data_IF_122063986497
#
_entry.id   IF_122063986497
#
_cell.length_a   1.000
_cell.length_b   1.000
_cell.length_c   1.000
_cell.angle_alpha   90.00
_cell.angle_beta   90.00
_cell.angle_gamma   90.00
#
_symmetry.space_group_name_H-M   'P 1'
#
loop_
_entity.id
_entity.type
_entity.pdbx_description
1 polymer ?
#
# COMPACT_ATOMS: atom_id res chain seq x y z
N UNK A 1 -7.43 4.95 14.31
CA UNK A 1 -6.06 4.84 13.47
C UNK A 1 -5.58 5.71 12.65
N UNK A 2 -4.43 5.64 12.17
CA UNK A 2 -3.77 6.70 11.44
C UNK A 2 -2.60 4.86 11.07
N UNK A 3 -3.03 4.85 9.47
CA UNK A 3 -2.25 3.95 8.50
C UNK A 3 -1.86 5.01 7.67
N UNK A 4 -0.77 4.64 6.96
CA UNK A 4 0.62 4.99 6.25
C UNK A 4 0.87 4.08 4.95
N UNK A 5 1.24 4.45 3.69
CA UNK A 5 2.01 3.84 3.19
C UNK A 5 2.94 4.38 2.21
N UNK A 6 4.43 4.04 1.90
CA UNK A 6 4.99 4.77 1.10
C UNK A 6 5.65 4.00 0.76
N UNK A 7 6.73 3.94 -0.45
CA UNK A 7 7.57 3.35 -1.70
C UNK A 7 8.75 4.55 -1.41
N UNK A 8 9.30 4.39 -0.23
CA UNK A 8 10.70 4.99 0.27
C UNK A 8 11.80 4.79 -0.73
N UNK A 9 12.02 4.26 -2.01
CA UNK A 9 12.98 4.32 -2.55
C UNK A 9 14.32 3.83 -2.04
N UNK A 10 14.89 2.56 -1.37
CA UNK A 10 15.38 2.01 -0.76
C UNK A 10 16.21 3.24 0.26
N UNK A 11 16.96 1.98 1.43
CA UNK A 11 17.64 2.88 2.54
C UNK A 11 16.84 3.49 3.56
N UNK A 12 15.76 2.85 3.65
CA UNK A 12 14.70 3.36 4.82
C UNK A 12 14.97 4.12 6.06
N UNK A 13 16.10 3.56 6.86
CA UNK A 13 16.74 3.48 8.00
C UNK A 13 17.59 5.19 7.99
N UNK A 14 17.70 5.49 6.73
CA UNK A 14 17.94 6.79 6.29
C UNK A 14 16.87 8.15 6.75
N UNK A 15 15.60 7.60 6.27
CA UNK A 15 14.63 8.27 5.99
C UNK A 15 13.22 8.17 7.13
N UNK A 16 13.79 7.36 8.25
CA UNK A 16 12.29 6.53 9.08
C UNK A 16 11.74 7.60 9.64
N UNK A 17 12.83 9.06 10.34
CA UNK A 17 12.18 10.13 11.23
C UNK A 17 11.18 10.46 10.81
N UNK A 18 11.52 11.17 9.46
CA UNK A 18 10.54 11.79 8.57
C UNK A 18 8.77 11.40 8.72
N UNK A 19 9.32 9.59 7.70
CA UNK A 19 7.43 9.27 8.05
C UNK A 19 7.08 9.03 9.39
N UNK A 20 7.62 8.80 10.55
CA UNK A 20 7.58 8.25 11.86
C UNK A 20 7.20 9.62 12.49
N UNK A 21 7.47 11.12 12.38
CA UNK A 21 7.09 12.45 12.84
C UNK A 21 5.61 12.30 11.92
N UNK A 22 4.82 11.52 11.15
CA UNK A 22 3.31 11.67 10.82
C UNK A 22 2.49 10.78 12.04
N UNK A 23 3.65 9.93 12.85
CA UNK A 23 2.78 9.22 14.50
C UNK A 23 1.26 8.42 13.43
N UNK A 24 2.21 7.48 12.66
CA UNK A 24 0.94 6.49 12.20
C UNK A 24 1.03 5.54 13.25
N UNK A 25 -0.07 5.03 13.72
CA UNK A 25 -0.23 3.71 14.36
C UNK A 25 0.33 2.36 13.40
N UNK A 26 -0.08 2.14 12.14
CA UNK A 26 0.54 0.87 11.13
C UNK A 26 1.52 1.81 10.14
N UNK A 27 2.29 1.50 9.63
CA UNK A 27 3.50 2.02 8.81
C UNK A 27 3.80 0.85 7.76
N UNK A 28 3.13 0.89 6.23
CA UNK A 28 3.73 0.03 5.16
C UNK A 28 4.87 0.98 4.02
N UNK A 29 6.06 0.16 4.23
CA UNK A 29 7.23 0.51 3.31
C UNK A 29 7.34 -0.32 2.48
N UNK A 30 6.83 0.13 1.35
CA UNK A 30 7.68 -0.13 0.29
C UNK A 30 9.20 -0.50 -0.04
N UNK A 31 9.69 -1.30 -0.87
CA UNK A 31 11.43 -0.92 -0.86
C UNK A 31 12.20 -0.95 0.32
N UNK A 32 11.71 -1.12 1.44
CA UNK A 32 12.42 -1.25 2.60
C UNK A 32 13.61 -2.20 2.95
N UNK A 33 14.60 -1.69 3.42
CA UNK A 33 15.29 -3.11 4.06
C UNK A 33 15.34 -3.73 5.30
N UNK A 34 15.72 -4.84 5.00
CA UNK A 34 15.21 -5.76 5.82
C UNK A 34 15.81 -5.35 7.49
N UNK A 35 14.54 -6.18 8.39
CA UNK A 35 14.36 -4.61 9.55
C UNK A 35 15.60 -5.67 10.83
N UNK A 36 17.05 -6.15 10.26
CA UNK A 36 18.09 -5.85 10.91
C UNK A 36 18.84 -4.91 10.34
N UNK A 37 18.69 -4.50 9.62
CA UNK A 37 19.52 -3.07 9.22
C UNK A 37 18.77 -1.79 9.68
N UNK A 38 17.59 -1.37 10.48
CA UNK A 38 17.14 -1.21 11.07
C UNK A 38 17.41 -0.55 12.23
N UNK A 39 18.28 0.57 13.11
CA UNK A 39 18.31 1.36 13.57
C UNK A 39 17.77 1.84 14.47
N UNK A 40 17.18 1.49 15.83
CA UNK A 40 16.17 2.00 16.11
C UNK A 40 16.45 3.17 17.36
N UNK A 41 16.03 4.06 17.59
CA UNK A 41 16.75 5.48 18.13
C UNK A 41 15.37 6.18 18.66
N UNK A 42 15.75 7.25 19.62
CA UNK A 42 14.54 7.78 20.34
C UNK A 42 13.49 8.77 19.02
N UNK A 43 14.75 9.08 17.73
CA UNK A 43 13.92 9.79 16.61
C UNK A 43 12.95 8.17 16.12
N UNK A 44 13.62 7.13 15.65
CA UNK A 44 13.21 6.12 15.09
C UNK A 44 12.97 5.13 16.49
N UNK A 45 11.40 5.49 16.79
CA UNK A 45 11.19 4.20 17.98
C UNK A 45 10.95 2.80 17.85
N UNK A 46 11.17 1.99 18.24
CA UNK A 46 11.30 0.48 17.94
C UNK A 46 9.32 0.15 18.04
N UNK A 47 8.98 -0.58 16.57
CA UNK A 47 7.88 -0.93 16.57
C UNK A 47 7.25 -2.37 17.78
N UNK A 48 6.01 -2.44 17.86
CA UNK A 48 5.54 -2.69 18.93
C UNK A 48 5.54 -4.46 18.00
N UNK A 49 5.20 -4.29 16.82
CA UNK A 49 5.16 -5.66 15.88
C UNK A 49 5.60 -5.14 14.87
N UNK A 50 5.38 -5.81 14.06
CA UNK A 50 6.50 -5.92 12.80
C UNK A 50 6.73 -7.42 12.14
N UNK A 51 6.43 -7.09 10.43
CA UNK A 51 6.78 -8.40 9.32
C UNK A 51 7.62 -7.41 8.27
N UNK A 52 8.45 -8.23 7.87
CA UNK A 52 9.29 -8.31 6.35
C UNK A 52 9.10 -9.22 5.45
N UNK A 53 8.97 -8.81 4.19
CA UNK A 53 9.05 -9.97 2.89
C UNK A 53 9.83 -9.51 1.70
N UNK A 54 10.76 -10.28 1.37
CA UNK A 54 11.47 -10.04 0.54
C UNK A 54 12.92 -11.17 -0.31
N UNK A 55 13.14 -11.29 -0.96
CA UNK A 55 14.34 -12.29 -1.28
C UNK A 55 15.83 -11.55 -0.85
N UNK A 56 15.70 -10.02 -1.11
CA UNK A 56 17.01 -9.71 -0.77
C UNK A 56 17.14 -8.51 0.13
N UNK A 57 18.11 -8.85 1.27
CA UNK A 57 17.92 -7.76 2.18
C UNK A 57 17.75 -6.08 2.15
N UNK A 58 18.22 -5.76 1.08
CA UNK A 58 18.60 -4.41 0.76
C UNK A 58 17.21 -3.53 0.46
N UNK A 59 15.68 -4.51 -0.66
CA UNK A 59 14.83 -4.28 -0.75
C UNK A 59 13.47 -5.26 -0.56
N UNK A 60 12.77 -4.73 -0.07
CA UNK A 60 11.75 -5.63 0.58
C UNK A 60 10.24 -4.84 0.70
N UNK A 61 9.19 -5.53 1.09
CA UNK A 61 8.52 -4.76 1.60
C UNK A 61 7.77 -5.14 3.27
N UNK A 62 7.89 -3.99 3.86
CA UNK A 62 7.55 -4.11 5.36
C UNK A 62 6.02 -3.45 5.84
N UNK A 63 6.01 -4.15 7.11
CA UNK A 63 4.44 -3.69 7.97
C UNK A 63 5.42 -3.14 9.17
N UNK A 64 5.11 -2.21 9.89
CA UNK A 64 5.29 -1.60 11.24
C UNK A 64 4.20 -1.12 11.98
N UNK A 65 4.04 -1.57 13.17
CA UNK A 65 2.62 -1.34 13.99
C UNK A 65 3.26 -0.42 15.16
N UNK A 66 2.92 0.29 15.64
CA UNK A 66 3.65 1.45 16.58
C UNK A 66 2.21 1.42 17.70
N UNK A 67 0.91 0.76 17.72
CA UNK A 67 0.26 0.79 18.59
C UNK A 67 0.12 -0.79 19.05
N UNK A 68 -1.74 -0.84 19.20
CA UNK A 68 -2.04 -2.10 20.27
C UNK A 68 -1.87 -3.12 19.24
N UNK A 69 -1.59 -2.74 17.39
CA UNK A 69 -2.29 -3.79 16.80
C UNK A 69 -1.26 -5.09 16.44
N UNK A 70 -1.37 -6.32 16.33
CA UNK A 70 -0.59 -7.53 16.36
C UNK A 70 -0.60 -7.62 14.73
N UNK A 71 0.16 -8.23 14.31
CA UNK A 71 0.48 -8.53 12.58
C UNK A 71 0.23 -9.89 12.50
N UNK A 72 -0.01 -10.62 11.48
CA UNK A 72 0.17 -12.47 11.52
C UNK A 72 -0.11 -12.56 9.90
N UNK A 73 0.88 -12.93 9.25
CA UNK A 73 0.27 -13.63 7.63
C UNK A 73 -0.58 -14.77 7.96
N UNK A 74 -1.47 -14.52 6.89
CA UNK A 74 -2.35 -15.14 6.65
C UNK A 74 -1.88 -16.50 6.00
N UNK A 75 -2.49 -17.85 6.73
CA UNK A 75 -1.74 -19.14 6.96
C UNK A 75 -2.06 -19.64 5.01
N UNK A 76 -3.10 -19.01 4.27
CA UNK A 76 -3.41 -19.19 3.08
C UNK A 76 -2.11 -18.32 2.20
N UNK A 77 -1.92 -17.54 2.34
CA UNK A 77 -0.47 -16.58 2.05
C UNK A 77 0.02 -17.96 0.61
N UNK A 78 0.00 -17.36 -0.52
CA UNK A 78 0.39 -18.15 -2.03
C UNK A 78 1.96 -16.94 -2.27
N UNK A 79 2.32 -17.70 -2.17
CA UNK A 79 4.27 -16.86 -2.83
C UNK A 79 4.11 -16.78 -4.48
N UNK A 80 3.16 -17.08 -5.27
CA UNK A 80 2.91 -17.04 -6.58
C UNK A 80 3.11 -15.14 -6.96
N UNK A 81 1.69 -15.03 -5.62
CA UNK A 81 1.52 -13.43 -6.11
C UNK A 81 2.57 -12.56 -5.13
N UNK A 82 4.25 -12.93 -5.44
CA UNK A 82 5.23 -12.27 -5.24
C UNK A 82 5.18 -11.59 -3.66
N UNK A 83 4.74 -10.52 -3.78
CA UNK A 83 4.20 -8.87 -3.02
C UNK A 83 3.13 -8.49 -3.12
N UNK A 84 2.38 -9.58 -2.97
CA UNK A 84 0.90 -9.44 -2.48
C UNK A 84 0.30 -10.05 -1.31
N UNK A 85 0.47 -9.30 -0.23
CA UNK A 85 0.86 -10.65 1.18
C UNK A 85 -0.75 -9.85 1.87
N UNK A 86 -1.30 -11.12 2.14
CA UNK A 86 -2.45 -11.33 3.04
C UNK A 86 -2.21 -11.22 4.68
N UNK A 87 -2.51 -10.30 5.49
CA UNK A 87 -1.96 -9.54 6.74
C UNK A 87 -3.68 -10.45 7.74
N UNK A 88 -3.63 -10.62 9.05
CA UNK A 88 -4.52 -10.71 9.62
C UNK A 88 -3.94 -9.51 10.42
N UNK A 89 -4.69 -8.20 11.02
CA UNK A 89 -4.47 -7.41 11.43
C UNK A 89 -5.67 -7.36 13.00
N UNK A 90 -4.86 -7.41 14.23
CA UNK A 90 -5.69 -8.14 14.94
C UNK A 90 -5.37 -6.90 16.48
N UNK A 91 -6.43 -6.39 17.42
CA UNK A 91 -6.10 -5.49 18.46
C UNK A 91 -6.38 -4.39 18.29
N UNK A 92 -6.35 -3.44 19.06
CA UNK A 92 -6.24 -2.01 19.17
C UNK A 92 -8.19 -2.15 18.56
N UNK A 93 -8.78 -0.93 17.79
CA UNK A 93 -9.80 -0.41 17.62
C UNK A 93 -10.62 -1.44 16.69
N UNK A 94 -10.51 -2.19 16.00
CA UNK A 94 -10.79 -3.24 15.52
C UNK A 94 -9.74 -4.26 14.53
N UNK A 95 -10.58 -5.33 13.96
CA UNK A 95 -9.65 -6.67 13.38
C UNK A 95 -10.12 -6.23 11.90
N UNK A 96 -8.77 -6.68 10.94
CA UNK A 96 -9.21 -6.67 9.46
C UNK A 96 -7.98 -7.51 9.12
N UNK A 97 -8.75 -7.83 7.69
CA UNK A 97 -8.16 -8.43 6.71
C UNK A 97 -6.90 -7.45 5.83
N UNK A 98 -5.65 -7.44 5.89
CA UNK A 98 -4.75 -6.36 4.91
C UNK A 98 -4.46 -7.23 3.90
N UNK A 99 -4.16 -6.04 2.38
CA UNK A 99 -3.01 -7.15 2.02
C UNK A 99 -2.63 -6.10 1.81
N UNK A 100 -0.80 -6.21 1.72
CA UNK A 100 -0.24 -5.36 1.23
C UNK A 100 0.46 -5.39 -0.17
N UNK A 101 0.69 -4.61 -0.97
CA UNK A 101 0.80 -4.60 -2.40
C UNK A 101 1.97 -3.91 -2.42
N UNK A 102 3.20 -4.69 -3.08
CA UNK A 102 3.80 -4.07 -4.08
C UNK A 102 3.96 -4.74 -5.58
N UNK A 103 3.10 -3.73 -6.26
CA UNK A 103 2.85 -4.66 -7.83
C UNK A 103 4.04 -4.47 -8.58
N UNK A 104 4.95 -4.85 -8.68
CA UNK A 104 6.36 -5.17 -9.35
C UNK A 104 6.47 -5.76 -10.46
N UNK A 105 7.54 -5.85 -11.64
CA UNK A 105 7.88 -6.25 -12.29
C UNK A 105 8.54 -7.27 -12.35
N UNK A 106 8.40 -8.86 -11.89
CA UNK A 106 8.95 -9.78 -11.70
C UNK A 106 9.93 -10.60 -13.07
N UNK A 107 10.04 -9.83 -13.84
CA UNK A 107 10.05 -10.43 -15.53
C UNK A 107 9.77 -11.62 -15.94
N UNK A 108 8.21 -12.42 -15.36
CA UNK A 108 7.42 -12.91 -16.34
C UNK A 108 6.65 -12.47 -17.26
N UNK A 109 6.24 -12.40 -18.36
CA UNK A 109 5.14 -12.23 -19.04
C UNK A 109 3.38 -11.58 -18.41
N UNK A 110 3.11 -12.87 -17.79
CA UNK A 110 1.69 -13.42 -17.38
C UNK A 110 1.83 -12.61 -15.98
N UNK A 111 2.80 -12.35 -15.31
CA UNK A 111 2.57 -11.95 -13.69
C UNK A 111 3.22 -9.74 -13.54
N UNK A 112 2.92 -9.43 -14.34
CA UNK A 112 3.33 -7.91 -13.88
C UNK A 112 2.58 -6.98 -13.66
N UNK A 113 3.18 -6.38 -12.83
CA UNK A 113 2.09 -5.17 -12.12
C UNK A 113 0.80 -5.42 -11.44
N UNK A 114 0.23 -4.63 -12.24
CA UNK A 114 -1.21 -4.85 -11.94
C UNK A 114 -1.98 -6.19 -12.15
N UNK A 115 -1.43 -6.97 -13.36
CA UNK A 115 -2.13 -8.52 -13.70
C UNK A 115 -1.99 -9.32 -12.12
N UNK A 116 -0.61 -8.78 -11.19
CA UNK A 116 -0.90 -10.09 -10.04
C UNK A 116 -1.72 -9.73 -9.15
N UNK A 117 -2.00 -8.06 -8.86
CA UNK A 117 -3.34 -7.92 -7.93
C UNK A 117 -4.40 -8.40 -8.63
N UNK A 118 -4.85 -8.54 -9.75
CA UNK A 118 -6.31 -9.10 -10.33
C UNK A 118 -5.96 -10.26 -10.49
N UNK A 119 -5.21 -11.46 -10.17
CA UNK A 119 -5.05 -12.62 -9.97
C UNK A 119 -5.01 -13.07 -8.34
N UNK A 120 -4.44 -12.01 -7.50
CA UNK A 120 -4.42 -12.41 -6.50
C UNK A 120 -6.03 -11.69 -5.74
N UNK A 121 -6.97 -10.94 -6.45
CA UNK A 121 -8.13 -11.20 -5.51
C UNK A 121 -9.15 -12.05 -5.89
N UNK A 122 -8.71 -12.56 -7.06
CA UNK A 122 -9.57 -13.75 -7.60
C UNK A 122 -9.63 -15.11 -6.53
N UNK A 123 -8.26 -15.09 -6.10
CA UNK A 123 -7.25 -16.02 -5.38
C UNK A 123 -7.92 -16.33 -4.27
N UNK A 124 -7.76 -14.79 -3.64
CA UNK A 124 -8.42 -14.68 -2.29
C UNK A 124 -9.54 -14.31 -2.03
N UNK A 125 -10.55 -14.70 -3.06
CA UNK A 125 -12.13 -14.51 -3.09
C UNK A 125 -13.00 -14.15 -1.56
N UNK A 126 -12.58 -15.33 -1.02
CA UNK A 126 -13.15 -15.60 0.02
C UNK A 126 -12.66 -15.03 1.65
N UNK A 127 -11.30 -14.08 1.39
CA UNK A 127 -11.05 -13.78 1.91
C UNK A 127 -11.67 -12.24 2.35
N UNK A 128 -11.78 -11.83 1.21
CA UNK A 128 -12.74 -10.58 0.91
C UNK A 128 -13.67 -10.25 1.13
N UNK A 129 -14.36 -11.21 2.09
CA UNK A 129 -15.82 -11.05 2.39
C UNK A 129 -16.09 -11.89 4.21
N UNK A 130 -16.72 -10.90 4.81
CA UNK A 130 -17.11 -11.33 6.24
C UNK A 130 -15.90 -10.99 7.49
N UNK A 131 -15.40 -9.94 7.10
CA UNK A 131 -14.28 -9.06 7.60
C UNK A 131 -14.17 -8.04 6.89
N UNK A 132 -13.70 -7.19 7.61
CA UNK A 132 -13.41 -6.12 7.21
C UNK A 132 -12.04 -5.81 6.57
N UNK A 133 -11.79 -5.36 5.33
CA UNK A 133 -10.68 -5.83 4.30
C UNK A 133 -10.11 -4.29 3.67
N UNK A 134 -8.75 -3.89 3.83
CA UNK A 134 -7.57 -3.63 3.00
C UNK A 134 -7.04 -3.94 2.57
N UNK A 135 -6.65 -3.40 1.16
CA UNK A 135 -5.26 -3.70 0.31
C UNK A 135 -4.62 -1.81 0.17
N UNK A 136 -3.47 -2.17 0.20
CA UNK A 136 -2.68 -0.67 0.28
C UNK A 136 -1.58 -0.99 -0.11
N UNK A 137 -1.03 0.17 -0.70
CA UNK A 137 0.48 0.08 -1.34
C UNK A 137 0.81 0.58 -2.65
N UNK A 138 1.57 -0.02 -3.37
CA UNK A 138 2.34 0.63 -4.20
C UNK A 138 1.79 0.11 -5.63
N UNK A 139 0.52 0.11 -6.15
CA UNK A 139 -0.08 -0.99 -7.11
C UNK A 139 0.50 -0.92 -9.00
N UNK A 140 1.56 0.41 -8.80
CA UNK A 140 2.46 0.71 -10.13
C UNK A 140 1.35 0.59 -11.24
N UNK A 141 0.43 1.27 -11.67
CA UNK A 141 -0.81 0.83 -12.29
C UNK A 141 -1.52 2.38 -12.10
N UNK A 142 -2.26 2.22 -12.77
CA UNK A 142 -3.35 3.11 -12.98
C UNK A 142 -4.55 3.71 -13.99
N UNK A 143 -5.93 3.63 -14.72
CA UNK A 143 -6.54 3.60 -15.47
C UNK A 143 -6.04 4.25 -16.72
N UNK A 144 -5.04 5.14 -16.94
CA UNK A 144 -4.47 6.25 -17.71
C UNK A 144 -3.77 5.06 -18.62
N UNK A 145 -3.16 3.94 -18.34
CA UNK A 145 -2.73 3.18 -18.98
C UNK A 145 -3.64 1.92 -19.40
N UNK A 146 -5.08 1.93 -19.32
CA UNK A 146 -5.34 0.99 -19.53
C UNK A 146 -6.07 0.59 -21.25
N UNK A 147 -5.53 1.24 -21.84
CA UNK A 147 -5.46 1.27 -23.45
C UNK A 147 -5.11 0.14 -23.98
N UNK A 148 -3.78 -0.43 -23.39
CA UNK A 148 -3.35 -1.82 -24.04
C UNK A 148 -4.09 -2.67 -24.17
N UNK A 149 -4.87 -3.35 -24.72
CA UNK A 149 -5.67 -4.27 -25.06
C UNK A 149 -5.72 -5.84 -24.85
N UNK A 150 -4.64 -6.19 -24.09
CA UNK A 150 -3.81 -7.51 -24.27
C UNK A 150 -3.17 -8.28 -22.76
N UNK A 151 -3.41 -7.47 -22.24
CA UNK A 151 -3.38 -7.52 -20.19
C UNK A 151 -4.69 -8.33 -19.55
N UNK A 152 -4.45 -9.31 -19.22
CA UNK A 152 -5.54 -10.04 -18.34
C UNK A 152 -4.73 -9.16 -17.44
N UNK A 153 -6.15 -8.44 -16.53
CA UNK A 153 -6.16 -7.66 -15.57
C UNK A 153 -6.04 -5.94 -15.61
N UNK A 154 -6.33 -5.05 -16.14
CA UNK A 154 -6.56 -3.77 -16.45
C UNK A 154 -6.28 -3.38 -14.97
N UNK A 155 -5.98 -1.78 -14.90
CA UNK A 155 -6.63 -1.22 -13.78
C UNK A 155 -7.78 -1.08 -13.37
N UNK A 156 -8.76 -0.86 -14.28
CA UNK A 156 -9.98 -0.81 -14.51
C UNK A 156 -10.95 -2.05 -13.86
N UNK A 157 -10.37 -2.84 -14.04
CA UNK A 157 -10.63 -4.17 -13.86
C UNK A 157 -10.64 -4.99 -12.36
N UNK A 158 -9.24 -4.10 -11.93
CA UNK A 158 -9.06 -4.48 -10.72
C UNK A 158 -10.29 -3.70 -9.49
N UNK A 159 -10.07 -2.74 -10.12
CA UNK A 159 -11.41 -1.32 -9.08
C UNK A 159 -12.80 -1.86 -9.55
N UNK A 160 -13.11 -2.60 -10.39
CA UNK A 160 -14.17 -2.93 -10.57
C UNK A 160 -14.45 -4.21 -9.81
N UNK A 161 -13.46 -5.07 -10.18
CA UNK A 161 -13.53 -6.58 -8.84
C UNK A 161 -13.48 -6.47 -7.46
N UNK A 162 -13.01 -5.29 -7.22
CA UNK A 162 -12.86 -4.50 -5.63
C UNK A 162 -14.14 -4.19 -5.52
N UNK A 163 -15.15 -3.00 -6.17
CA UNK A 163 -16.41 -2.65 -6.52
C UNK A 163 -16.99 -3.43 -5.86
N UNK A 164 -17.17 -4.33 -6.76
CA UNK A 164 -18.36 -5.84 -6.81
C UNK A 164 -18.39 -6.04 -5.51
N UNK A 165 -17.04 -6.22 -4.86
CA UNK A 165 -17.04 -6.80 -3.26
C UNK A 165 -17.24 -5.85 -1.80
N UNK A 166 -17.46 -4.47 -2.25
CA UNK A 166 -18.12 -3.70 -1.46
C UNK A 166 -16.61 -2.99 -0.93
N UNK A 167 -15.22 -3.01 -1.65
CA UNK A 167 -13.76 -2.71 -1.54
C UNK A 167 -13.87 -1.24 -2.53
N UNK A 168 -13.71 0.05 -2.13
CA UNK A 168 -13.88 1.06 -2.49
C UNK A 168 -12.39 1.80 -2.13
N UNK A 169 -11.51 2.41 -3.11
CA UNK A 169 -10.85 3.62 -2.69
C UNK A 169 -11.11 4.78 -2.46
N UNK A 170 -10.27 4.97 -1.07
CA UNK A 170 -10.24 5.92 -0.12
C UNK A 170 -9.91 7.43 -0.02
N UNK A 171 -8.85 7.42 -1.63
CA UNK A 171 -8.86 8.46 -2.10
C UNK A 171 -9.79 8.89 -3.24
N UNK A 172 -10.65 8.09 -3.79
CA UNK A 172 -11.26 8.73 -5.00
C UNK A 172 -12.85 8.86 -4.14
N UNK A 173 -12.81 8.28 -3.24
CA UNK A 173 -14.21 8.79 -2.14
C UNK A 173 -14.29 9.96 -1.84
N UNK A 174 -12.82 9.83 -0.76
CA UNK A 174 -12.66 11.55 -0.40
C UNK A 174 -12.61 12.73 -0.83
N UNK A 175 -11.96 12.46 -1.78
CA UNK A 175 -11.61 13.67 -3.01
C UNK A 175 -12.68 13.79 -3.80
N UNK A 176 -13.29 13.10 -3.96
CA UNK A 176 -14.38 13.08 -4.96
C UNK A 176 -13.99 13.33 -6.42
N UNK A 177 -12.62 12.42 -6.75
CA UNK A 177 -12.39 12.06 -7.71
C UNK A 177 -12.44 11.07 -8.44
N UNK A 178 -12.56 11.07 -9.84
CA UNK A 178 -12.55 9.61 -10.80
C UNK A 178 -11.16 9.61 -11.54
N UNK A 179 -11.15 8.01 -11.19
CA UNK A 179 -9.83 6.93 -12.01
C UNK A 179 -9.12 7.49 -12.95
N UNK A 180 -8.31 8.10 -12.90
CA UNK A 180 -7.48 8.53 -14.25
C UNK A 180 -7.33 10.04 -14.14
N UNK A 181 -7.96 10.91 -13.15
CA UNK A 181 -8.36 12.31 -13.15
C UNK A 181 -7.70 12.08 -11.53
N UNK A 182 -6.63 11.95 -11.09
CA UNK A 182 -6.54 12.55 -9.61
C UNK A 182 -6.01 13.24 -9.38
N UNK A 183 -6.22 14.75 -8.89
CA UNK A 183 -5.23 15.67 -8.60
C UNK A 183 -3.86 15.65 -7.78
N UNK A 184 -3.75 14.66 -7.13
CA UNK A 184 -3.12 14.57 -6.14
C UNK A 184 -1.47 13.29 -6.33
N UNK A 185 -1.16 13.90 -7.23
CA UNK A 185 0.18 12.28 -7.72
C UNK A 185 0.53 11.77 -6.58
N UNK A 186 0.69 10.69 -6.71
CA UNK A 186 1.51 9.48 -5.74
C UNK A 186 3.06 9.64 -5.96
N UNK A 187 3.43 9.79 -6.99
CA UNK A 187 4.70 9.05 -7.98
C UNK A 187 5.29 10.14 -8.93
N UNK A 188 6.32 10.53 -8.88
CA UNK A 188 7.54 11.56 -9.42
C UNK A 188 8.12 11.02 -10.18
N UNK A 189 8.23 10.56 -11.74
CA UNK A 189 9.21 9.96 -12.60
C UNK A 189 10.61 10.99 -12.72
N UNK A 190 11.39 10.32 -11.83
CA UNK A 190 12.76 10.85 -11.89
C UNK A 190 12.92 11.72 -10.93
N UNK A 191 11.81 12.27 -9.61
CA UNK A 191 11.32 12.96 -9.34
C UNK A 191 11.23 14.33 -9.57
N UNK A 192 11.05 14.01 -11.04
CA UNK A 192 10.46 15.27 -11.61
C UNK A 192 8.90 15.69 -12.02
N UNK A 193 8.75 17.46 -11.09
CA UNK A 193 7.49 17.83 -11.05
C UNK A 193 6.49 17.36 -11.92
N UNK A 194 6.93 17.60 -13.53
CA UNK A 194 6.35 17.66 -14.73
C UNK A 194 5.87 16.00 -14.96
N UNK A 195 6.30 15.14 -14.17
CA UNK A 195 6.39 13.95 -14.95
C UNK A 195 4.93 12.84 -13.58
N UNK A 196 3.86 13.40 -12.78
CA UNK A 196 3.14 13.25 -12.19
C UNK A 196 2.20 11.63 -12.46
N UNK A 197 2.47 10.72 -11.52
CA UNK A 197 1.17 10.12 -11.37
C UNK A 197 0.74 9.59 -9.95
N UNK A 198 -0.79 8.76 -9.95
CA UNK A 198 -1.06 8.51 -9.24
C UNK A 198 -1.17 7.07 -9.00
N UNK A 199 -0.48 6.03 -8.34
CA UNK A 199 -0.20 4.86 -8.86
C UNK A 199 0.07 4.12 -6.88
N UNK A 200 -0.13 4.41 -5.93
CA UNK A 200 -0.01 4.67 -4.32
C UNK A 200 -1.53 4.57 -4.22
N UNK A 201 -2.49 3.22 -4.04
CA UNK A 201 -3.32 3.08 -3.58
C UNK A 201 -3.99 2.54 -1.63
N UNK A 202 -4.95 2.94 -0.91
CA UNK A 202 -5.72 2.22 0.16
C UNK A 202 -6.81 2.11 -0.73
N UNK A 203 -7.39 1.12 -0.84
CA UNK A 203 -9.33 0.62 -1.17
C UNK A 203 -9.63 -0.25 0.67
N UNK A 204 -10.44 0.11 1.19
CA UNK A 204 -10.92 -0.33 1.97
C UNK A 204 -12.54 -0.79 2.11
N UNK A 205 -13.10 -1.90 2.83
CA UNK A 205 -14.25 -2.39 2.64
C UNK A 205 -15.42 -0.91 2.97
N UNK A 206 -16.55 -1.54 2.83
CA UNK A 206 -17.47 -0.67 3.45
C UNK A 206 -17.76 -0.02 4.92
N UNK A 207 -17.18 -0.74 5.88
CA UNK A 207 -17.22 -0.81 7.31
C UNK A 207 -16.35 -0.10 7.50
N UNK A 208 -15.29 -0.19 6.78
CA UNK A 208 -14.00 0.99 7.06
C UNK A 208 -14.07 2.10 6.45
N UNK A 209 -14.50 2.23 5.31
CA UNK A 209 -15.14 3.42 4.63
C UNK A 209 -16.33 4.20 5.45
N UNK A 210 -16.91 4.04 5.96
CA UNK A 210 -17.89 4.61 7.00
C UNK A 210 -17.51 5.44 7.83
N UNK A 211 -15.87 4.58 8.37
CA UNK A 211 -14.90 5.43 9.62
C UNK A 211 -14.14 6.00 8.99
N UNK A 212 -14.02 6.20 7.78
CA UNK A 212 -12.90 7.19 7.06
C UNK A 212 -13.03 8.77 7.05
N UNK A 213 -11.77 9.29 7.97
CA UNK A 213 -11.72 10.53 8.56
C UNK A 213 -11.18 11.82 7.48
N UNK A 214 -10.17 10.99 6.95
CA UNK A 214 -9.05 12.07 6.13
C UNK A 214 -8.57 11.01 4.93
N UNK A 215 -7.99 11.19 4.08
CA UNK A 215 -7.10 10.71 3.42
C UNK A 215 -5.97 12.28 2.82
N UNK A 216 -5.15 11.85 3.04
CA UNK A 216 -4.22 12.98 2.81
C UNK A 216 -2.19 12.53 1.90
N UNK A 217 -2.03 13.30 1.03
CA UNK A 217 -0.91 12.46 0.02
C UNK A 217 0.20 13.66 0.72
N UNK A 218 1.23 13.39 0.87
CA UNK A 218 2.48 14.02 1.16
C UNK A 218 2.80 14.86 -0.02
N UNK A 219 3.32 16.36 0.41
CA UNK A 219 4.43 16.94 -1.14
C UNK A 219 5.14 16.77 -1.22
N UNK A 220 5.21 17.15 -2.64
CA UNK A 220 6.40 16.83 -3.73
C UNK A 220 7.63 17.58 -3.35
N UNK A 221 7.50 18.70 -2.99
CA UNK A 221 8.40 19.90 -2.40
C UNK A 221 9.55 19.28 -1.10
N UNK A 222 8.50 18.40 -0.01
CA UNK A 222 9.55 17.64 1.02
C UNK A 222 9.75 16.65 0.79
N UNK A 223 8.90 15.58 -0.13
CA UNK A 223 8.67 13.65 0.23
C UNK A 223 10.03 13.11 -1.09
N UNK A 224 10.01 14.04 -2.30
CA UNK A 224 10.84 13.98 -3.56
C UNK A 224 12.15 13.82 -3.34
N UNK A 225 12.57 14.97 -2.05
CA UNK A 225 14.43 14.62 -1.54
C UNK A 225 14.41 13.27 -1.26
N UNK A 226 13.44 12.25 -0.64
CA UNK A 226 13.83 11.22 -0.11
C UNK A 226 13.17 10.23 -0.88
N UNK A 227 12.12 10.30 -2.01
CA UNK A 227 12.04 9.14 -2.72
C UNK A 227 11.47 9.81 -3.95
N UNK A 228 10.67 9.23 -5.34
CA UNK A 228 10.13 9.24 -5.88
C UNK A 228 8.68 8.59 -5.87
N UNK A 229 8.67 8.17 -4.72
CA UNK A 229 7.11 8.70 -4.52
C UNK A 229 6.98 9.29 -3.08
N UNK A 230 5.79 9.88 -3.06
CA UNK A 230 5.61 10.98 -1.76
C UNK A 230 4.25 9.75 -0.96
N UNK A 231 4.05 9.66 0.44
CA UNK A 231 3.28 9.29 1.37
C UNK A 231 1.81 8.99 0.88
N UNK A 232 0.79 8.27 1.09
CA UNK A 232 0.00 8.13 1.60
C UNK A 232 -0.89 7.66 2.84
N UNK A 233 -1.53 8.38 3.12
CA UNK A 233 -1.64 8.81 4.84
C UNK A 233 -3.10 8.72 4.75
N UNK A 234 -4.04 7.77 5.52
CA UNK A 234 -5.20 7.53 5.26
C UNK A 234 -5.73 7.46 7.05
N UNK A 235 -6.89 8.01 7.51
CA UNK A 235 -7.56 8.49 9.09
C UNK A 235 -8.20 7.68 9.27
N UNK A 236 -9.07 7.05 9.98
CA UNK A 236 -9.88 6.39 10.51
C UNK A 236 -10.30 6.76 12.07
N UNK A 237 -11.52 6.59 12.20
CA UNK A 237 -12.44 7.26 13.97
C UNK A 237 -12.02 5.99 14.81
#
# INVERSE_FOLDING_TARGET
MKIITWNCNMAFRKKANFILAQKPDILIIVECEHLDKLLFTDDIPKPTDSLWFGKNQHKGLAIFSYGDYRLKTLENHNEDFKMIIPIEVSGGHFDFNLFLIWAYNPGDKDGRYITQVWKAINYYDELLTGKPTMFIGDFNSNTIWDYKKHRLGSHSSVVKQLENKGIFSTYHIHHKQTQGKEEHPTFYMYRHKDKPYHIDYCFVSTDMLEKLQSVEIGDHKFWCKYSDHVPVMVTFN
#
